data_IF_637361416088
#
_entry.id   IF_637361416088
#
_cell.length_a   1.000
_cell.length_b   1.000
_cell.length_c   1.000
_cell.angle_alpha   90.00
_cell.angle_beta   90.00
_cell.angle_gamma   90.00
#
_symmetry.space_group_name_H-M   'P 1'
#
loop_
_entity.id
_entity.type
_entity.pdbx_description
1 polymer ?
#
# COMPACT_ATOMS: atom_id res chain seq x y z
N UNK A 1 1.84 -14.32 -7.59
CA UNK A 1 0.16 -14.74 -7.69
C UNK A 1 -0.55 -13.95 -7.83
N UNK A 2 -1.93 -14.09 -8.48
CA UNK A 2 -3.08 -13.25 -8.48
C UNK A 2 -3.37 -12.83 -7.41
N UNK A 3 -3.79 -13.87 -6.24
CA UNK A 3 -4.04 -13.40 -4.74
C UNK A 3 -2.94 -13.77 -4.13
N UNK A 4 -2.29 -12.79 -3.92
CA UNK A 4 -0.82 -13.70 -2.67
C UNK A 4 -2.01 -13.56 -1.34
N UNK A 5 -1.26 -14.57 -0.26
CA UNK A 5 -1.53 -14.03 1.11
C UNK A 5 -0.65 -14.15 1.89
N UNK A 6 -0.81 -13.45 3.06
CA UNK A 6 0.50 -13.36 4.01
C UNK A 6 1.11 -14.82 5.00
N UNK A 7 1.82 -14.59 5.56
CA UNK A 7 2.49 -15.96 5.94
C UNK A 7 1.71 -15.88 7.12
N UNK A 8 0.73 -17.19 7.57
CA UNK A 8 0.63 -17.58 8.75
C UNK A 8 1.13 -17.38 10.19
N UNK A 9 2.92 -17.97 9.84
CA UNK A 9 3.84 -17.66 10.47
C UNK A 9 5.04 -17.16 10.01
N UNK A 10 5.01 -15.83 10.34
CA UNK A 10 5.90 -14.40 9.83
C UNK A 10 7.50 -14.50 10.71
N UNK A 11 7.92 -13.87 10.45
CA UNK A 11 9.33 -13.00 11.38
C UNK A 11 9.21 -11.85 11.86
N UNK A 12 8.15 -11.03 11.28
CA UNK A 12 8.11 -10.02 11.69
C UNK A 12 9.11 -8.30 10.27
N UNK A 13 9.88 -9.59 9.38
CA UNK A 13 10.46 -8.87 8.67
C UNK A 13 9.77 -8.21 7.55
N UNK A 14 8.74 -8.69 6.81
CA UNK A 14 7.88 -9.02 5.91
C UNK A 14 7.59 -7.51 5.80
N UNK A 15 6.86 -6.71 6.97
CA UNK A 15 6.76 -5.32 6.88
C UNK A 15 7.45 -4.66 6.23
N UNK A 16 8.63 -4.45 6.80
CA UNK A 16 9.86 -3.76 6.79
C UNK A 16 10.12 -4.29 5.17
N UNK A 17 10.57 -5.28 4.52
CA UNK A 17 10.87 -5.59 3.09
C UNK A 17 9.98 -5.42 2.49
N UNK A 18 8.48 -5.01 3.19
CA UNK A 18 7.52 -4.75 1.61
C UNK A 18 7.65 -3.50 1.63
N UNK A 19 7.50 -3.10 2.64
CA UNK A 19 7.74 -0.90 2.92
C UNK A 19 9.19 -0.65 1.56
N UNK A 20 10.24 -1.31 2.10
CA UNK A 20 11.19 -0.56 1.78
C UNK A 20 11.93 -1.45 0.50
N UNK A 21 10.88 -2.54 -0.13
CA UNK A 21 10.81 -2.65 -1.76
C UNK A 21 11.18 -1.86 -2.59
N UNK A 22 10.18 -0.43 -2.13
CA UNK A 22 9.92 -0.09 -2.96
C UNK A 22 8.77 -0.36 -4.25
N UNK A 23 7.94 -1.60 -4.01
CA UNK A 23 6.82 -1.87 -4.69
C UNK A 23 5.92 -1.28 -4.43
N UNK A 24 5.46 -1.29 -3.02
CA UNK A 24 4.16 -0.41 -2.41
C UNK A 24 4.50 1.13 -2.33
N UNK A 25 3.19 1.63 -2.77
CA UNK A 25 3.17 2.83 -2.65
C UNK A 25 2.78 3.90 -0.92
N UNK A 26 3.97 5.07 -1.29
CA UNK A 26 4.59 5.04 0.02
C UNK A 26 3.33 6.53 0.78
N UNK A 27 2.86 6.81 1.29
CA UNK A 27 2.63 8.06 1.48
C UNK A 27 3.41 9.21 1.69
N UNK A 28 3.46 10.59 1.29
CA UNK A 28 4.48 11.57 1.91
C UNK A 28 4.02 12.27 2.54
N UNK A 29 2.85 12.58 2.55
CA UNK A 29 2.70 13.62 3.84
C UNK A 29 1.25 13.01 4.54
N UNK A 30 0.94 13.84 5.98
CA UNK A 30 -0.05 13.07 6.40
C UNK A 30 -1.30 13.74 6.27
N UNK A 31 -2.28 13.14 6.31
CA UNK A 31 -3.71 13.61 5.56
C UNK A 31 -4.59 12.70 6.02
N UNK A 32 -6.13 12.85 5.02
CA UNK A 32 -7.09 12.02 5.17
C UNK A 32 -7.42 11.51 3.38
N UNK A 33 -7.36 10.66 3.54
CA UNK A 33 -8.04 9.52 1.77
C UNK A 33 -8.94 10.67 1.64
N UNK A 34 -9.22 11.22 0.93
CA UNK A 34 -10.53 11.76 0.04
C UNK A 34 -10.97 11.12 -0.41
N UNK A 35 -10.46 10.38 -1.83
CA UNK A 35 -11.11 9.22 -2.76
C UNK A 35 -9.89 8.27 -2.86
N UNK A 36 -10.65 7.05 -2.99
CA UNK A 36 -9.64 5.63 -3.48
C UNK A 36 -10.21 5.74 -5.05
N UNK A 37 -9.48 4.92 -5.76
CA UNK A 37 -9.88 4.42 -7.21
C UNK A 37 -8.99 3.18 -7.12
N UNK A 38 -9.17 2.25 -8.25
CA UNK A 38 -8.39 1.55 -9.08
C UNK A 38 -6.98 2.18 -9.29
N UNK A 39 -6.87 2.75 -9.83
CA UNK A 39 -5.58 3.26 -10.88
C UNK A 39 -5.16 4.50 -9.87
N UNK A 40 -5.71 5.32 -8.91
CA UNK A 40 -4.90 6.34 -8.04
C UNK A 40 -5.89 6.63 -6.62
N UNK A 41 -5.19 6.84 -5.97
CA UNK A 41 -5.46 7.27 -4.71
C UNK A 41 -5.41 8.98 -4.08
N UNK A 42 -6.64 9.27 -3.77
CA UNK A 42 -6.18 11.22 -3.65
C UNK A 42 -6.40 11.24 -1.74
N UNK A 43 -5.13 11.88 -1.48
CA UNK A 43 -4.83 12.07 0.05
C UNK A 43 -4.67 13.52 0.09
N UNK A 44 -5.85 14.07 1.07
CA UNK A 44 -6.21 15.63 1.46
C UNK A 44 -5.31 15.94 2.50
N UNK A 45 -3.59 16.49 2.12
CA UNK A 45 -2.81 16.91 3.87
C UNK A 45 -3.78 17.62 4.53
N UNK A 46 -3.44 17.39 5.81
CA UNK A 46 -3.68 18.52 7.09
C UNK A 46 -2.32 18.95 7.27
N UNK A 47 -2.49 20.24 7.98
CA UNK A 47 -1.67 20.65 8.69
C UNK A 47 -1.89 21.20 9.99
N UNK A 48 -1.49 21.03 10.71
CA UNK A 48 -1.65 21.12 12.37
C UNK A 48 -1.26 22.89 12.55
N UNK A 49 -1.85 23.72 12.79
CA UNK A 49 -1.76 25.26 12.86
C UNK A 49 -2.36 25.73 14.14
N UNK A 50 -1.41 26.05 15.15
CA UNK A 50 -2.04 26.81 16.50
C UNK A 50 -3.02 25.60 16.72
N UNK A 51 -3.05 24.26 16.94
CA UNK A 51 -3.49 23.12 17.51
C UNK A 51 -4.48 22.51 16.38
N UNK A 52 -4.86 23.39 15.55
CA UNK A 52 -6.23 23.17 14.58
C UNK A 52 -5.53 22.09 13.28
N UNK A 53 -6.11 21.08 13.11
CA UNK A 53 -6.53 20.20 11.70
C UNK A 53 -6.82 21.23 10.58
N UNK A 54 -5.86 21.70 9.92
CA UNK A 54 -6.21 23.06 8.79
C UNK A 54 -6.11 21.70 7.19
N UNK A 55 -6.97 21.84 6.53
CA UNK A 55 -6.97 21.13 5.04
C UNK A 55 -6.26 21.70 3.99
N UNK A 56 -5.07 21.19 3.99
CA UNK A 56 -4.11 21.48 2.75
C UNK A 56 -3.96 21.33 1.35
N UNK A 57 -3.55 20.78 0.34
CA UNK A 57 -3.42 20.22 -0.85
C UNK A 57 -3.44 18.73 -0.71
N UNK A 58 -4.77 18.93 -2.22
CA UNK A 58 -4.73 17.38 -2.29
C UNK A 58 -3.73 16.44 -3.17
N UNK A 59 -2.95 15.71 -2.50
CA UNK A 59 -1.86 14.95 -3.07
C UNK A 59 -2.89 13.43 -4.10
N UNK A 60 -1.73 13.52 -5.10
CA UNK A 60 -2.69 12.37 -6.07
C UNK A 60 -1.47 11.44 -6.43
N UNK A 61 -1.55 9.88 -6.16
CA UNK A 61 -0.45 8.92 -5.77
C UNK A 61 -1.25 7.95 -6.92
N UNK A 62 -0.29 8.11 -8.34
CA UNK A 62 -0.88 6.91 -9.24
C UNK A 62 -0.75 5.20 -8.89
N UNK A 63 -1.28 4.55 -9.26
CA UNK A 63 -0.84 2.92 -9.25
C UNK A 63 -0.67 2.53 -10.11
N UNK A 64 0.28 1.99 -10.37
CA UNK A 64 0.51 0.86 -11.72
C UNK A 64 -0.39 -0.58 -11.76
N UNK A 65 -0.94 -0.25 -12.94
CA UNK A 65 -1.89 -1.42 -13.21
C UNK A 65 -1.62 -1.91 -14.41
N UNK A 66 -1.12 -3.55 -13.85
CA UNK A 66 -1.17 -4.75 -15.13
C UNK A 66 0.05 -4.44 -15.92
N UNK A 67 1.11 -3.81 -15.14
CA UNK A 67 2.73 -3.73 -16.35
C UNK A 67 3.31 -4.78 -16.28
N UNK A 68 4.25 -4.89 -17.35
CA UNK A 68 5.13 -5.84 -17.40
C UNK A 68 6.46 -5.26 -16.29
N UNK A 69 6.45 -6.40 -16.22
CA UNK A 69 8.17 -6.81 -15.09
C UNK A 69 9.41 -6.83 -16.13
N UNK A 70 10.28 -6.78 -15.99
CA UNK A 70 11.99 -6.85 -16.93
C UNK A 70 11.59 -8.62 -17.04
N UNK A 71 11.36 -9.42 -15.93
CA UNK A 71 11.04 -10.90 -16.04
C UNK A 71 9.76 -11.30 -16.63
N UNK A 72 9.15 -10.20 -17.33
CA UNK A 72 7.82 -10.96 -17.58
C UNK A 72 6.54 -11.05 -16.60
N UNK A 73 6.85 -10.63 -15.35
CA UNK A 73 5.75 -11.02 -14.89
C UNK A 73 4.76 -9.97 -14.62
N UNK A 74 3.09 -10.14 -14.20
CA UNK A 74 2.96 -8.79 -13.58
C UNK A 74 3.04 -8.17 -12.95
N UNK A 75 2.87 -6.69 -13.03
CA UNK A 75 3.09 -5.88 -11.96
C UNK A 75 1.46 -5.06 -11.98
N UNK A 76 1.32 -5.35 -10.40
CA UNK A 76 -0.28 -4.44 -10.47
C UNK A 76 -0.19 -4.26 -9.04
N UNK A 77 -0.39 -2.96 -8.50
CA UNK A 77 -0.66 -2.50 -7.59
C UNK A 77 -2.01 -2.25 -6.96
N UNK A 78 -2.18 -2.65 -5.88
CA UNK A 78 -3.70 -2.50 -5.04
C UNK A 78 -3.95 -1.57 -4.05
N UNK A 79 -4.86 -0.54 -3.74
CA UNK A 79 -5.23 0.39 -2.97
C UNK A 79 -5.55 -0.71 -1.60
N UNK A 80 -4.97 -0.15 -0.70
CA UNK A 80 -5.29 -0.64 0.93
C UNK A 80 -5.81 0.32 1.81
N UNK A 81 -6.06 1.05 1.83
CA UNK A 81 -6.60 2.70 2.32
C UNK A 81 -8.11 2.79 1.79
N UNK A 82 -9.00 2.95 2.81
CA UNK A 82 -10.26 3.17 2.59
C UNK A 82 -10.43 4.76 2.41
N UNK A 83 -11.54 5.18 1.67
CA UNK A 83 -12.03 6.88 1.61
C UNK A 83 -11.95 6.99 3.45
N UNK A 84 -11.32 8.39 3.69
CA UNK A 84 -11.98 8.93 5.09
C UNK A 84 -10.86 8.55 6.34
N UNK A 85 -10.20 6.91 5.53
CA UNK A 85 -8.78 6.46 6.79
C UNK A 85 -8.06 7.82 6.88
N UNK A 86 -7.26 8.46 7.80
CA UNK A 86 -6.33 8.81 8.53
C UNK A 86 -5.13 8.34 8.09
N UNK A 87 -4.25 9.07 7.58
CA UNK A 87 -2.76 8.38 7.41
C UNK A 87 -2.01 9.03 7.38
N UNK A 88 -0.95 8.91 7.72
CA UNK A 88 0.44 9.39 7.82
C UNK A 88 1.79 9.27 7.09
N UNK A 89 2.82 10.23 7.27
CA UNK A 89 4.23 10.10 6.49
C UNK A 89 4.53 8.75 6.80
N UNK A 90 5.01 7.67 5.53
CA UNK A 90 5.19 6.93 5.02
C UNK A 90 4.89 5.75 5.38
N UNK A 91 3.50 5.48 5.70
CA UNK A 91 2.39 4.63 5.36
C UNK A 91 2.18 3.97 4.19
N UNK A 92 1.92 2.73 4.52
CA UNK A 92 1.66 1.81 2.41
C UNK A 92 0.08 2.57 2.29
N UNK A 93 -0.37 2.91 1.34
CA UNK A 93 -1.62 3.46 0.27
C UNK A 93 -2.04 2.27 -0.07
N UNK A 94 -1.19 1.54 -0.94
CA UNK A 94 -1.29 0.67 -2.02
C UNK A 94 -0.26 -0.44 -1.81
N UNK A 95 -0.62 -1.53 -1.95
CA UNK A 95 0.23 -2.96 -2.06
C UNK A 95 0.76 -3.11 -3.71
N UNK A 96 1.82 -3.78 -3.54
CA UNK A 96 2.46 -3.91 -4.83
C UNK A 96 2.42 -5.20 -5.48
N UNK A 97 3.07 -5.68 -6.25
CA UNK A 97 3.00 -7.59 -6.58
C UNK A 97 3.54 -8.32 -5.24
N UNK A 98 2.42 -9.40 -5.18
CA UNK A 98 3.29 -10.16 -4.46
C UNK A 98 3.35 -9.29 -2.62
N UNK A 99 2.43 -9.07 -2.31
CA UNK A 99 2.07 -8.54 -0.86
C UNK A 99 0.55 -8.20 -0.73
N UNK A 100 0.28 -8.04 0.75
CA UNK A 100 -1.51 -8.52 1.58
C UNK A 100 -0.94 -7.18 2.58
N UNK A 101 -1.91 -6.62 2.52
CA UNK A 101 -1.78 -5.22 3.60
C UNK A 101 -0.15 -4.71 3.90
N UNK A 102 0.37 -4.56 3.63
CA UNK A 102 1.85 -3.80 3.87
C UNK A 102 2.76 -4.91 3.50
N UNK A 103 2.14 -5.91 3.95
CA UNK A 103 3.33 -6.87 4.49
C UNK A 103 3.87 -7.99 3.23
N UNK A 104 4.77 -8.53 2.94
CA UNK A 104 5.35 -9.29 1.88
C UNK A 104 5.01 -10.49 1.86
N UNK A 105 4.24 -11.08 0.59
CA UNK A 105 3.13 -12.21 0.64
C UNK A 105 3.35 -12.73 -0.93
N UNK A 106 4.67 -13.93 -0.44
CA UNK A 106 5.29 -14.11 -1.64
C UNK A 106 4.37 -15.80 -1.86
N UNK A 107 3.67 -16.22 -1.42
CA UNK A 107 3.17 -17.46 -1.58
C UNK A 107 1.53 -17.39 -1.10
N UNK A 108 1.02 -18.91 -0.54
CA UNK A 108 -0.42 -18.94 0.14
C UNK A 108 0.18 -19.96 0.68
N UNK A 109 -0.74 -20.25 2.37
CA UNK A 109 -0.95 -21.20 3.36
C UNK A 109 -1.52 -22.34 2.49
N UNK A 110 -1.17 -23.28 2.76
CA UNK A 110 -1.61 -24.63 2.16
C UNK A 110 -1.38 -25.76 4.08
N UNK A 111 -2.09 -26.38 3.29
CA UNK A 111 -2.47 -28.01 4.07
C UNK A 111 -1.53 -28.95 3.62
N UNK A 112 -0.82 -29.33 4.66
CA UNK A 112 0.47 -30.59 3.95
C UNK A 112 0.23 -31.65 4.83
N UNK A 113 0.29 -32.82 4.53
CA UNK A 113 0.26 -34.08 4.81
C UNK A 113 2.17 -34.40 4.80
N UNK A 114 2.71 -35.78 6.17
CA UNK A 114 3.52 -35.84 6.50
C UNK A 114 3.72 -37.50 6.31
#
# INVERSE_FOLDING_TARGET
LLNPEAPIVGTGMEYVSGKDSGAAVICKYPGVVERVEAKQIFVRRYEEVDGQKVKGNLDQYKLLKFVRSNQGTCYNQRPIVSVGDEVVKGEILADGPSMEKGELALGRNVMVGF
#
